data_IF_149040140604
#
_entry.id   IF_149040140604
#
_cell.length_a   1.000
_cell.length_b   1.000
_cell.length_c   1.000
_cell.angle_alpha   90.00
_cell.angle_beta   90.00
_cell.angle_gamma   90.00
#
_symmetry.space_group_name_H-M   'P 1'
#
loop_
_entity.id
_entity.type
_entity.pdbx_description
1 polymer ?
#
# COMPACT_ATOMS: atom_id res chain seq x y z
N UNK A 1 10.20 -9.23 7.31
CA UNK A 1 11.45 -8.52 8.06
C UNK A 1 12.15 -9.84 8.22
N UNK A 2 11.89 -10.43 9.20
CA UNK A 2 12.15 -11.79 9.61
C UNK A 2 13.33 -12.20 8.98
N UNK A 3 13.00 -12.90 7.51
CA UNK A 3 14.11 -13.51 7.02
C UNK A 3 15.21 -12.16 6.82
N UNK A 4 15.58 -11.52 6.37
CA UNK A 4 16.54 -10.32 6.15
C UNK A 4 16.70 -10.24 7.51
N UNK A 5 16.62 -10.00 8.35
CA UNK A 5 17.10 -9.92 9.77
C UNK A 5 17.66 -11.18 10.26
N UNK A 6 17.62 -12.10 9.83
CA UNK A 6 18.24 -13.83 9.75
C UNK A 6 19.13 -14.10 8.66
N UNK A 7 19.63 -12.65 7.92
CA UNK A 7 20.92 -12.74 6.70
C UNK A 7 20.32 -13.91 5.19
N UNK A 8 19.40 -13.82 5.78
CA UNK A 8 19.10 -14.38 4.38
C UNK A 8 18.50 -13.42 3.02
N UNK A 9 18.89 -13.79 1.74
CA UNK A 9 19.17 -12.72 0.61
C UNK A 9 17.42 -13.06 0.62
N UNK A 10 16.83 -11.55 0.05
CA UNK A 10 15.45 -11.98 0.07
C UNK A 10 15.21 -11.35 -1.39
N UNK A 11 14.54 -11.72 -2.41
CA UNK A 11 14.31 -10.65 -3.50
C UNK A 11 12.55 -10.55 -3.67
N UNK A 12 11.80 -9.52 -3.89
CA UNK A 12 10.72 -8.71 -3.72
C UNK A 12 10.20 -9.33 -5.43
N UNK A 13 9.30 -9.81 -5.74
CA UNK A 13 9.15 -9.66 -7.42
C UNK A 13 7.71 -9.47 -7.59
N UNK A 14 7.19 -8.80 -8.86
CA UNK A 14 5.94 -9.09 -8.94
C UNK A 14 5.23 -9.63 -9.21
N UNK A 15 3.91 -10.44 -8.68
CA UNK A 15 3.59 -11.78 -9.08
C UNK A 15 2.63 -11.94 -10.50
N UNK A 16 2.52 -10.65 -10.81
CA UNK A 16 2.50 -11.09 -12.23
C UNK A 16 3.39 -11.34 -13.62
N UNK A 17 4.34 -10.60 -13.09
CA UNK A 17 5.51 -10.66 -14.12
C UNK A 17 6.17 -12.29 -13.52
N UNK A 18 6.02 -12.77 -12.25
CA UNK A 18 6.43 -14.33 -12.56
C UNK A 18 5.02 -15.00 -13.20
N UNK A 19 4.17 -14.68 -13.24
CA UNK A 19 2.86 -15.81 -13.96
C UNK A 19 2.41 -15.30 -15.41
N UNK A 20 3.49 -14.24 -15.84
CA UNK A 20 4.06 -14.20 -17.27
C UNK A 20 4.92 -15.40 -17.44
N UNK A 21 6.21 -14.99 -16.50
CA UNK A 21 7.43 -16.13 -16.66
C UNK A 21 6.81 -17.69 -17.13
N UNK A 22 5.95 -17.91 -15.93
CA UNK A 22 5.19 -19.59 -15.69
C UNK A 22 4.64 -19.57 -17.52
N UNK A 23 3.88 -18.41 -17.92
CA UNK A 23 2.78 -19.07 -18.79
C UNK A 23 3.98 -19.12 -20.04
N UNK A 24 5.29 -18.29 -20.20
CA UNK A 24 6.40 -18.60 -21.33
C UNK A 24 6.85 -19.25 -20.99
N UNK A 25 6.82 -20.48 -19.93
CA UNK A 25 7.45 -21.57 -19.65
C UNK A 25 6.42 -22.92 -20.42
N UNK A 26 5.11 -22.78 -20.64
CA UNK A 26 3.50 -23.84 -20.79
C UNK A 26 3.33 -23.76 -19.89
N UNK A 27 3.27 -23.27 -18.29
CA UNK A 27 2.82 -23.91 -16.75
C UNK A 27 1.56 -22.62 -16.73
N UNK A 28 0.57 -23.83 -17.35
CA UNK A 28 -0.86 -23.34 -16.74
C UNK A 28 -1.22 -22.95 -15.68
N UNK A 29 -1.50 -24.46 -14.98
CA UNK A 29 -1.48 -25.39 -13.71
C UNK A 29 -0.59 -24.02 -12.81
N UNK A 30 -1.74 -23.70 -11.83
CA UNK A 30 -0.98 -23.03 -9.96
C UNK A 30 -1.70 -24.48 -8.99
N UNK A 31 -0.41 -24.71 -8.51
CA UNK A 31 -0.33 -25.41 -7.40
C UNK A 31 1.15 -25.28 -6.64
N UNK A 32 1.19 -24.75 -4.98
CA UNK A 32 2.32 -24.64 -4.58
C UNK A 32 3.56 -25.24 -4.91
N UNK A 33 3.51 -26.59 -5.71
CA UNK A 33 4.66 -27.31 -6.07
C UNK A 33 4.99 -26.90 -7.01
N UNK A 34 4.25 -26.09 -7.91
CA UNK A 34 4.56 -25.71 -9.13
C UNK A 34 4.71 -24.38 -9.10
N UNK A 35 4.21 -23.68 -8.05
CA UNK A 35 4.80 -21.93 -7.84
C UNK A 35 6.52 -21.91 -7.24
N UNK A 36 6.61 -23.12 -6.58
CA UNK A 36 7.88 -23.65 -5.98
C UNK A 36 8.71 -23.43 -7.33
N UNK A 37 8.55 -24.20 -7.76
CA UNK A 37 9.41 -24.67 -8.77
C UNK A 37 9.56 -23.29 -10.16
N UNK A 38 8.41 -22.66 -10.65
CA UNK A 38 8.66 -21.55 -10.97
C UNK A 38 9.16 -20.25 -10.52
N UNK A 39 9.33 -20.40 -9.30
CA UNK A 39 10.03 -19.28 -8.37
C UNK A 39 11.78 -19.48 -8.26
N UNK A 40 12.19 -21.18 -8.28
CA UNK A 40 13.41 -21.13 -8.29
C UNK A 40 13.70 -20.98 -9.67
N UNK A 41 13.15 -21.45 -10.73
CA UNK A 41 13.81 -21.23 -12.29
C UNK A 41 13.38 -19.66 -12.50
N UNK A 42 12.98 -18.62 -12.09
CA UNK A 42 12.46 -17.63 -11.98
C UNK A 42 13.98 -16.56 -11.67
N UNK A 43 14.36 -17.37 -10.30
CA UNK A 43 15.78 -17.09 -9.68
C UNK A 43 17.01 -17.05 -10.06
N UNK A 44 16.65 -18.49 -10.56
CA UNK A 44 18.23 -18.94 -11.38
C UNK A 44 18.56 -17.97 -12.58
N UNK A 45 17.87 -18.06 -12.99
CA UNK A 45 17.56 -17.33 -14.47
C UNK A 45 17.90 -15.46 -14.43
N UNK A 46 16.61 -14.94 -13.31
CA UNK A 46 16.34 -13.30 -13.82
C UNK A 46 17.45 -12.89 -12.50
N UNK A 47 17.59 -13.88 -11.67
CA UNK A 47 18.55 -13.22 -10.83
C UNK A 47 17.96 -11.54 -9.97
N UNK A 48 17.01 -12.04 -9.48
CA UNK A 48 16.00 -10.49 -9.24
C UNK A 48 17.34 -10.20 -7.99
N UNK A 49 16.80 -8.55 -8.26
CA UNK A 49 17.64 -7.29 -7.34
C UNK A 49 17.24 -7.87 -5.72
N UNK A 50 18.42 -7.25 -4.86
CA UNK A 50 18.28 -8.15 -3.23
C UNK A 50 16.88 -7.37 -2.62
N UNK A 51 16.02 -7.25 -2.07
CA UNK A 51 15.22 -6.70 -1.40
C UNK A 51 15.99 -5.77 -0.22
N UNK A 52 15.96 -4.58 0.20
CA UNK A 52 16.52 -4.22 1.32
C UNK A 52 15.00 -3.78 1.67
N UNK A 53 14.69 -3.88 3.18
CA UNK A 53 13.97 -3.58 3.90
C UNK A 53 13.98 -1.71 4.01
N UNK A 54 12.96 -1.26 3.94
CA UNK A 54 12.64 0.49 3.93
C UNK A 54 12.97 1.02 5.17
N UNK A 55 13.53 1.90 5.44
CA UNK A 55 13.78 2.41 6.70
C UNK A 55 13.21 2.26 7.80
N UNK A 56 13.85 2.39 9.23
CA UNK A 56 12.77 2.59 10.30
C UNK A 56 11.91 2.98 10.48
N UNK A 57 12.10 4.89 10.24
CA UNK A 57 10.84 5.92 9.96
C UNK A 57 9.98 5.54 9.35
N UNK A 58 9.95 4.85 7.75
CA UNK A 58 9.27 4.23 7.20
C UNK A 58 8.23 3.15 7.49
N UNK A 59 8.72 2.09 7.82
CA UNK A 59 8.39 1.32 8.20
C UNK A 59 7.43 2.01 9.38
N UNK A 60 7.51 2.85 10.43
CA UNK A 60 7.00 3.18 11.34
C UNK A 60 5.41 4.00 11.03
N UNK A 61 5.99 4.97 9.83
CA UNK A 61 4.61 6.04 9.23
C UNK A 61 4.07 5.01 8.72
N UNK A 62 4.49 3.60 7.56
CA UNK A 62 3.55 2.57 7.37
C UNK A 62 2.56 2.21 8.04
N UNK A 63 3.13 1.90 9.26
CA UNK A 63 2.06 1.17 10.39
C UNK A 63 1.45 2.24 10.82
N UNK A 64 1.46 3.20 10.80
CA UNK A 64 0.41 4.58 11.31
C UNK A 64 -0.83 4.67 10.07
N UNK A 65 -0.03 4.65 8.94
CA UNK A 65 -0.82 5.21 8.43
C UNK A 65 -2.10 3.69 7.76
N UNK A 66 -1.33 2.56 8.00
CA UNK A 66 -2.36 1.19 7.73
C UNK A 66 -3.47 0.90 9.04
N UNK A 67 -2.79 1.20 10.51
CA UNK A 67 -3.64 1.64 11.42
C UNK A 67 -4.98 2.65 11.45
N UNK A 68 -4.41 3.32 11.18
CA UNK A 68 -5.23 5.13 10.77
C UNK A 68 -6.33 4.33 9.69
N UNK A 69 -5.99 3.67 8.76
CA UNK A 69 -7.09 3.12 7.62
C UNK A 69 -8.00 2.14 8.24
N UNK A 70 -7.18 1.22 9.01
CA UNK A 70 -8.18 0.38 9.66
C UNK A 70 -9.01 0.89 10.38
N UNK A 71 -9.05 1.77 11.48
CA UNK A 71 -9.93 2.71 12.36
C UNK A 71 -11.20 3.36 11.58
N UNK A 72 -10.69 3.83 10.25
CA UNK A 72 -11.80 4.49 8.89
C UNK A 72 -12.72 3.35 8.73
N UNK A 73 -12.12 2.18 8.80
CA UNK A 73 -13.31 1.15 8.39
C UNK A 73 -14.05 0.94 9.64
N UNK A 74 -13.18 0.98 10.60
CA UNK A 74 -14.28 0.58 12.03
C UNK A 74 -14.69 1.85 12.10
N UNK A 75 -14.91 2.86 12.25
CA UNK A 75 -15.92 3.87 11.96
C UNK A 75 -16.91 3.81 11.45
N UNK A 76 -16.79 4.05 9.63
CA UNK A 76 -17.58 3.32 8.88
C UNK A 76 -18.77 2.57 9.69
N UNK A 77 -17.76 0.82 9.71
CA UNK A 77 -19.20 -0.28 10.31
C UNK A 77 -19.87 0.59 11.58
N UNK A 78 -19.31 0.97 12.39
CA UNK A 78 -19.86 1.67 13.41
C UNK A 78 -21.26 2.58 13.27
N UNK A 79 -21.10 3.77 12.19
CA UNK A 79 -21.61 4.65 11.51
C UNK A 79 -22.93 3.86 10.99
N UNK A 80 -22.45 2.72 9.88
CA UNK A 80 -23.34 2.48 9.19
C UNK A 80 -24.62 1.20 9.98
N UNK A 81 -23.94 0.80 11.33
CA UNK A 81 -24.45 -0.18 12.35
C UNK A 81 -25.39 0.74 13.02
N UNK A 82 -25.15 2.23 13.35
CA UNK A 82 -26.15 2.79 14.05
C UNK A 82 -27.04 3.53 12.97
N UNK A 83 -27.12 3.60 11.81
CA UNK A 83 -27.97 4.41 11.10
C UNK A 83 -29.00 3.37 10.30
N UNK A 84 -28.44 1.90 10.76
CA UNK A 84 -29.62 0.85 10.19
C UNK A 84 -30.55 0.60 11.60
N UNK A 85 -29.80 0.92 12.65
CA UNK A 85 -30.50 0.81 13.96
C UNK A 85 -31.69 1.43 14.44
N UNK A 86 -31.10 3.13 14.37
CA UNK A 86 -32.24 3.95 14.15
C UNK A 86 -33.39 3.95 13.23
N UNK A 87 -33.38 3.03 12.02
CA UNK A 87 -34.19 3.39 11.09
C UNK A 87 -35.15 1.58 11.72
N UNK A 88 -34.37 0.79 12.52
CA UNK A 88 -35.23 -0.15 12.95
C UNK A 88 -35.85 -0.09 14.26
N UNK A 89 -36.45 0.80 14.85
CA UNK A 89 -36.50 1.32 16.46
C UNK A 89 -35.54 0.16 17.66
N UNK A 90 -34.76 0.39 17.32
CA UNK A 90 -34.05 -0.32 18.57
C UNK A 90 -33.91 -0.02 19.83
N UNK A 91 -33.50 -0.49 20.81
CA UNK A 91 -33.37 0.42 22.43
C UNK A 91 -31.92 1.42 22.84
N UNK A 92 -32.57 2.26 23.52
CA UNK A 92 -31.93 3.44 23.31
C UNK A 92 -30.56 3.34 23.93
N UNK A 93 -30.11 2.15 24.83
CA UNK A 93 -28.88 1.49 25.42
C UNK A 93 -27.65 1.40 24.14
N UNK A 94 -28.39 0.47 23.61
CA UNK A 94 -27.52 0.00 22.36
C UNK A 94 -27.57 0.88 21.55
N UNK A 95 -28.06 2.06 21.24
CA UNK A 95 -27.66 3.45 20.53
C UNK A 95 -26.92 3.82 21.05
N UNK A 96 -27.17 4.65 22.38
CA UNK A 96 -25.85 4.99 23.25
C UNK A 96 -24.63 4.52 23.25
N UNK A 97 -24.61 2.86 23.62
CA UNK A 97 -23.25 2.42 23.47
C UNK A 97 -22.98 2.32 21.98
N UNK A 98 -23.09 2.50 20.89
CA UNK A 98 -22.72 2.88 19.47
C UNK A 98 -22.44 3.68 19.31
N UNK A 99 -22.68 4.90 19.94
CA UNK A 99 -22.50 6.51 19.90
C UNK A 99 -20.80 6.40 20.56
N UNK A 100 -21.10 6.30 21.33
CA UNK A 100 -19.84 6.00 22.62
C UNK A 100 -18.58 5.43 22.14
N UNK A 101 -18.91 4.34 21.53
CA UNK A 101 -17.84 3.75 20.57
C UNK A 101 -17.20 4.70 19.56
N UNK A 102 -18.28 5.13 18.54
CA UNK A 102 -18.41 5.91 17.57
C UNK A 102 -17.65 6.92 17.77
N UNK A 103 -17.62 7.47 18.75
CA UNK A 103 -17.00 8.56 19.41
C UNK A 103 -15.68 8.72 20.34
N UNK A 104 -14.99 7.14 20.49
CA UNK A 104 -13.83 7.25 20.93
C UNK A 104 -13.01 6.67 19.78
N UNK A 105 -13.63 5.67 18.66
CA UNK A 105 -12.94 5.56 17.27
C UNK A 105 -12.28 7.06 16.86
N UNK A 106 -13.13 7.71 16.47
CA UNK A 106 -12.91 9.33 16.17
C UNK A 106 -11.57 9.75 17.19
N UNK A 107 -11.81 9.48 18.32
CA UNK A 107 -10.76 10.34 19.03
C UNK A 107 -9.18 9.79 18.98
N UNK A 108 -9.48 8.18 18.83
CA UNK A 108 -8.42 7.61 18.64
C UNK A 108 -7.64 8.19 17.32
N UNK A 109 -8.75 8.18 15.96
CA UNK A 109 -8.24 8.49 14.96
C UNK A 109 -7.41 9.80 15.19
N UNK A 110 -7.98 10.96 15.64
CA UNK A 110 -7.50 12.22 15.73
C UNK A 110 -5.57 11.82 16.47
N UNK A 111 -5.92 10.70 17.41
CA UNK A 111 -4.70 10.70 18.28
C UNK A 111 -3.64 10.07 16.99
N UNK A 112 -3.79 8.92 16.34
CA UNK A 112 -2.96 8.56 15.24
C UNK A 112 -2.84 9.34 14.14
N UNK A 113 -3.89 10.51 13.63
CA UNK A 113 -3.28 11.23 12.50
C UNK A 113 -1.86 12.60 13.53
N UNK A 114 -2.22 13.21 14.78
CA UNK A 114 -1.09 13.30 15.38
C UNK A 114 0.67 12.87 15.43
N UNK A 115 0.26 11.84 15.75
CA UNK A 115 1.33 10.58 15.86
C UNK A 115 2.07 10.34 14.32
N UNK A 116 1.20 10.56 13.51
CA UNK A 116 2.30 11.01 12.06
C UNK A 116 2.74 11.74 11.96
N UNK A 117 2.02 13.31 12.35
CA UNK A 117 2.39 14.13 11.81
C UNK A 117 3.87 14.16 13.20
N UNK A 118 3.71 14.51 14.00
CA UNK A 118 4.78 14.42 15.04
C UNK A 118 6.10 13.13 14.82
N UNK A 119 5.33 12.24 14.19
CA UNK A 119 6.81 11.38 13.46
C UNK A 119 7.08 12.33 12.44
N UNK A 120 6.68 12.35 11.63
CA UNK A 120 7.08 13.39 9.97
C UNK A 120 7.80 14.71 10.83
N UNK A 121 7.34 14.99 11.49
CA UNK A 121 7.84 16.74 12.06
C UNK A 121 9.51 16.18 12.62
N UNK A 122 9.97 14.55 13.68
CA UNK A 122 11.16 14.22 14.34
C UNK A 122 11.78 13.91 13.11
N UNK A 123 11.40 13.79 11.27
CA UNK A 123 12.52 13.46 10.90
C UNK A 123 12.60 14.24 9.41
N UNK A 124 13.77 14.99 9.73
CA UNK A 124 14.14 16.15 8.51
C UNK A 124 13.97 15.59 7.65
N UNK A 125 14.45 14.46 7.03
CA UNK A 125 14.17 14.10 5.61
C UNK A 125 13.00 13.74 5.06
N UNK A 126 11.99 13.37 6.12
CA UNK A 126 10.05 13.16 6.08
C UNK A 126 9.60 14.01 5.34
N UNK A 127 10.28 15.36 6.55
CA UNK A 127 9.10 16.91 6.58
C UNK A 127 9.68 17.60 5.40
N UNK A 128 11.11 17.57 4.85
CA UNK A 128 11.49 18.25 3.92
C UNK A 128 10.78 17.70 2.45
N UNK A 129 10.62 15.92 2.27
CA UNK A 129 9.82 15.55 1.05
C UNK A 129 8.37 16.06 1.27
N UNK A 130 7.97 15.25 2.18
CA UNK A 130 6.37 16.15 2.37
C UNK A 130 5.95 17.47 2.11
N UNK A 131 6.83 18.46 2.38
CA UNK A 131 6.47 20.13 1.83
C UNK A 131 6.66 19.70 0.41
N UNK A 132 7.50 19.31 0.08
CA UNK A 132 7.53 19.27 -1.42
C UNK A 132 6.33 18.52 -2.72
N UNK A 133 5.78 17.41 -1.79
CA UNK A 133 4.77 16.87 -2.34
C UNK A 133 3.75 17.89 -2.18
N UNK A 134 3.42 18.16 -0.73
CA UNK A 134 2.25 19.44 -0.13
C UNK A 134 2.64 21.11 -1.40
N UNK A 135 3.37 21.00 -2.07
CA UNK A 135 3.85 22.12 -3.11
C UNK A 135 3.04 21.63 -4.44
N UNK A 136 2.01 20.17 -4.60
CA UNK A 136 1.63 20.15 -5.96
C UNK A 136 -0.02 20.19 -5.62
N UNK A 137 -0.74 21.12 -6.64
CA UNK A 137 -2.14 21.46 -6.60
C UNK A 137 -2.74 20.32 -6.06
N UNK A 138 -3.70 20.14 -4.61
CA UNK A 138 -4.52 18.92 -4.57
C UNK A 138 -4.03 18.09 -3.79
N UNK A 139 -2.61 18.15 -3.46
CA UNK A 139 -1.88 17.31 -2.87
C UNK A 139 -1.95 17.78 -1.00
N UNK A 140 -2.84 17.39 -0.25
CA UNK A 140 -3.33 17.86 0.68
C UNK A 140 -2.47 16.47 2.03
N UNK A 141 -2.26 16.50 3.08
CA UNK A 141 -1.60 16.16 4.14
C UNK A 141 -1.76 14.25 3.85
N UNK A 142 -2.98 13.71 3.61
CA UNK A 142 -3.62 12.07 3.40
C UNK A 142 -2.70 11.75 2.75
N UNK A 143 -3.16 12.07 1.27
CA UNK A 143 -2.45 12.39 -0.31
C UNK A 143 -0.68 12.38 0.32
N UNK A 144 -0.40 13.01 0.86
CA UNK A 144 0.70 13.61 0.94
C UNK A 144 1.25 12.44 1.79
N UNK A 145 1.41 12.21 3.22
CA UNK A 145 1.58 11.10 3.83
C UNK A 145 1.84 9.51 3.25
N UNK A 146 0.80 9.59 2.22
CA UNK A 146 0.46 8.08 1.38
C UNK A 146 1.74 8.34 0.06
N UNK A 147 1.79 9.01 -0.70
CA UNK A 147 2.78 9.63 -1.29
C UNK A 147 4.20 9.29 -1.06
N UNK A 148 4.39 9.72 0.40
CA UNK A 148 5.87 9.66 1.32
C UNK A 148 6.03 8.33 1.50
N UNK A 149 5.23 7.63 1.95
CA UNK A 149 5.42 5.88 2.64
C UNK A 149 5.33 5.52 1.46
N UNK A 150 4.91 5.43 0.42
CA UNK A 150 5.30 5.11 -0.73
C UNK A 150 6.42 5.08 -1.17
N UNK A 151 6.88 6.30 -1.93
CA UNK A 151 7.96 6.77 -2.68
C UNK A 151 9.41 6.31 -1.62
N UNK A 152 9.69 6.71 -0.46
CA UNK A 152 10.48 6.73 0.20
C UNK A 152 10.62 5.20 1.03
N UNK A 153 9.62 4.19 0.51
CA UNK A 153 9.42 2.94 1.06
C UNK A 153 9.97 2.16 0.15
N UNK A 154 10.34 2.53 -1.40
CA UNK A 154 10.86 1.87 -2.71
C UNK A 154 12.15 2.36 -2.64
N UNK A 155 12.89 1.64 -4.04
CA UNK A 155 13.89 2.58 -4.22
C UNK A 155 14.16 3.04 -5.74
N UNK A 156 13.26 3.99 -6.34
CA UNK A 156 12.83 4.36 -7.00
C UNK A 156 14.06 5.35 -7.68
N UNK A 157 14.67 5.07 -8.35
CA UNK A 157 15.68 6.12 -9.26
C UNK A 157 15.05 7.76 -10.62
N UNK A 158 13.84 7.30 -10.61
CA UNK A 158 12.68 8.63 -11.38
C UNK A 158 11.84 8.39 -11.32
N UNK A 159 11.29 9.99 -11.59
CA UNK A 159 9.57 9.94 -11.58
C UNK A 159 9.08 9.02 -12.05
N UNK A 160 9.36 8.46 -13.55
CA UNK A 160 8.47 7.14 -14.14
C UNK A 160 8.53 5.93 -13.47
N UNK A 161 9.73 5.69 -13.01
CA UNK A 161 9.53 4.32 -12.34
C UNK A 161 8.41 4.57 -10.83
N UNK A 162 8.00 5.63 -10.33
CA UNK A 162 7.19 5.78 -9.42
C UNK A 162 5.83 5.86 -9.82
N UNK A 163 5.83 6.57 -11.36
CA UNK A 163 4.53 6.59 -12.03
C UNK A 163 4.09 5.08 -12.55
N UNK A 164 5.37 4.77 -13.16
CA UNK A 164 4.71 2.87 -13.27
C UNK A 164 4.30 1.92 -12.47
N UNK A 165 4.75 1.94 -11.12
CA UNK A 165 4.68 1.41 -10.22
C UNK A 165 3.16 1.58 -9.49
N UNK A 166 2.70 2.68 -9.61
CA UNK A 166 1.18 2.96 -9.24
C UNK A 166 0.74 3.35 -10.41
N UNK A 167 1.29 2.55 -11.54
CA UNK A 167 0.06 2.18 -12.84
C UNK A 167 -0.63 3.12 -13.22
N UNK A 168 -0.02 4.47 -13.50
CA UNK A 168 -0.69 5.49 -13.71
C UNK A 168 -0.01 6.10 -15.73
N UNK A 169 0.92 5.47 -15.91
CA UNK A 169 1.65 5.31 -17.26
C UNK A 169 0.67 4.53 -18.26
N UNK A 170 0.50 5.24 -19.37
CA UNK A 170 -0.23 4.62 -20.16
C UNK A 170 0.69 3.23 -20.92
N UNK A 171 0.34 2.23 -20.89
CA UNK A 171 1.39 1.06 -22.00
C UNK A 171 0.60 0.92 -23.38
N UNK A 172 1.33 1.09 -23.76
CA UNK A 172 1.14 1.23 -25.46
C UNK A 172 0.74 -0.47 -25.78
N UNK A 173 -0.20 -0.64 -26.79
CA UNK A 173 -1.12 -1.95 -27.18
C UNK A 173 -0.56 -1.94 -28.15
N UNK A 174 0.84 -2.29 -29.12
CA UNK A 174 0.80 -2.38 -30.88
C UNK A 174 1.70 -3.75 -30.52
N UNK A 175 1.10 -4.49 -31.92
CA UNK A 175 1.77 -5.68 -32.23
C UNK A 175 1.93 -5.91 -33.87
N UNK A 176 2.59 -5.55 -34.52
CA UNK A 176 3.02 -5.72 -35.67
C UNK A 176 2.21 -4.58 -36.53
N UNK A 177 1.53 -4.71 -37.76
CA UNK A 177 0.89 -3.64 -38.86
C UNK A 177 -0.85 -3.65 -38.41
N UNK A 178 -0.84 -4.43 -37.98
CA UNK A 178 -2.48 -4.76 -38.19
C UNK A 178 -3.17 -4.90 -36.50
N UNK A 179 -2.63 -4.61 -35.28
CA UNK A 179 -2.85 -4.49 -33.87
C UNK A 179 -2.93 -3.20 -33.50
N UNK A 180 -3.85 -2.15 -33.62
CA UNK A 180 -3.66 -0.74 -33.00
C UNK A 180 -4.88 -0.92 -31.64
N UNK A 181 -3.99 -1.75 -31.22
CA UNK A 181 -5.09 -1.73 -29.31
C UNK A 181 -4.92 -0.27 -28.55
N UNK A 182 -6.05 0.09 -27.91
CA UNK A 182 -6.11 1.59 -27.33
C UNK A 182 -5.17 1.74 -26.00
N UNK A 183 -4.42 2.40 -26.05
CA UNK A 183 -3.37 2.62 -24.83
C UNK A 183 -4.22 3.02 -23.23
N UNK A 184 -3.56 1.76 -22.46
CA UNK A 184 -4.57 1.92 -21.00
C UNK A 184 -3.53 1.85 -20.01
#
# INVERSE_FOLDING_TARGET
>A
YGLHQSGIAVSVINPHRLREFARGMGILTKTDKVDAYVLACYGCLRQPEGWTPPSPEIRKLRALLQHRDSLLGDKQRLENRLSTLNATLTTEEVVTSLESMVQHVKGELGRIERLIEDHIDRHPGLKNDLKLLKSIDGVGDQIGWNMLATIRGSNFRSAEQVAAYLGVIPVERRSGTSVRGRAR
#
